data_IF_415881532204
#
_entry.id   IF_415881532204
#
_cell.length_a   1.000
_cell.length_b   1.000
_cell.length_c   1.000
_cell.angle_alpha   90.00
_cell.angle_beta   90.00
_cell.angle_gamma   90.00
#
_symmetry.space_group_name_H-M   'P 1'
#
loop_
_entity.id
_entity.type
_entity.pdbx_description
1 polymer ?
#
# COMPACT_ATOMS: atom_id res chain seq x y z
N UNK A 1 -12.38 20.30 -3.48
CA UNK A 1 -12.86 19.20 -3.62
C UNK A 1 -12.38 18.01 -3.84
N UNK A 2 -12.83 16.98 -2.75
CA UNK A 2 -12.11 15.67 -2.65
C UNK A 2 -12.10 14.91 -4.54
N UNK A 3 -10.45 14.95 -5.03
CA UNK A 3 -10.45 14.07 -6.21
C UNK A 3 -10.62 12.60 -6.35
N UNK A 4 -11.09 11.91 -7.40
CA UNK A 4 -10.86 10.73 -7.27
C UNK A 4 -9.32 9.96 -7.40
N UNK A 5 -9.08 8.85 -6.31
CA UNK A 5 -7.73 8.10 -6.28
C UNK A 5 -7.24 7.82 -7.44
N UNK A 6 -7.61 7.69 -8.17
CA UNK A 6 -6.63 7.11 -9.61
C UNK A 6 -6.32 8.14 -10.42
N UNK A 7 -6.75 9.55 -10.09
CA UNK A 7 -6.82 10.42 -10.56
C UNK A 7 -5.07 11.41 -9.48
N UNK A 8 -5.14 10.74 -8.68
CA UNK A 8 -4.15 11.32 -7.81
C UNK A 8 -2.87 10.87 -7.83
N UNK A 9 -2.65 9.50 -8.39
CA UNK A 9 -1.47 8.78 -8.29
C UNK A 9 -0.91 8.51 -9.87
N UNK A 10 0.21 8.94 -10.33
CA UNK A 10 0.43 8.94 -11.16
C UNK A 10 0.94 7.75 -12.27
N UNK A 11 0.58 8.04 -13.52
CA UNK A 11 0.89 6.94 -14.15
C UNK A 11 1.78 5.61 -14.52
N UNK A 12 3.18 6.45 -13.71
CA UNK A 12 4.34 5.55 -13.97
C UNK A 12 4.86 5.34 -12.56
N UNK A 13 3.71 5.14 -11.56
CA UNK A 13 3.61 4.55 -10.30
C UNK A 13 2.77 3.08 -10.77
N UNK A 14 3.58 1.55 -10.35
CA UNK A 14 3.46 0.57 -10.48
C UNK A 14 1.98 0.01 -9.87
N UNK A 15 1.17 -0.48 -10.77
CA UNK A 15 0.21 -0.30 -10.07
C UNK A 15 -0.29 -1.38 -8.49
N UNK A 16 0.45 -1.49 -8.32
CA UNK A 16 0.71 -2.15 -6.70
C UNK A 16 0.47 -1.24 -5.69
N UNK A 17 0.31 0.60 -5.99
CA UNK A 17 0.21 1.09 -5.31
C UNK A 17 -1.52 1.09 -4.96
N UNK A 18 -2.69 0.54 -5.41
CA UNK A 18 -3.70 0.12 -5.04
C UNK A 18 -3.68 -1.37 -4.06
N UNK A 19 -3.17 -2.07 -4.63
CA UNK A 19 -2.49 -3.32 -3.56
C UNK A 19 -2.06 -2.60 -2.14
N UNK A 20 -1.32 -2.06 -2.12
CA UNK A 20 -0.24 -1.31 -1.11
C UNK A 20 -1.18 -0.89 0.00
N UNK A 21 -2.29 0.41 -0.61
CA UNK A 21 -3.38 1.36 -0.37
C UNK A 21 -4.03 0.85 0.20
N UNK A 22 -5.41 -0.40 -0.23
CA UNK A 22 -6.27 -0.73 0.00
C UNK A 22 -6.05 -2.07 1.04
N UNK A 23 -5.81 -3.41 0.79
CA UNK A 23 -5.41 -4.18 1.48
C UNK A 23 -4.75 -3.84 2.95
N UNK A 24 -3.80 -3.07 2.69
CA UNK A 24 -3.09 -2.98 3.74
C UNK A 24 -3.38 -1.91 4.96
N UNK A 25 -4.50 -0.98 4.55
CA UNK A 25 -4.61 -0.53 5.61
C UNK A 25 -5.85 -0.64 6.30
N UNK A 26 -6.45 -1.56 6.05
CA UNK A 26 -7.43 -2.19 7.03
C UNK A 26 -6.79 -3.36 8.06
N UNK A 27 -5.99 -4.21 7.55
CA UNK A 27 -5.03 -5.47 8.05
C UNK A 27 -3.55 -4.54 8.46
N UNK A 28 -3.59 -3.69 8.85
CA UNK A 28 -2.27 -2.60 9.05
C UNK A 28 -0.98 -2.95 8.85
N UNK A 29 -0.71 -4.26 7.60
CA UNK A 29 0.51 -4.43 7.16
C UNK A 29 1.43 -4.10 6.82
N UNK A 30 1.23 -2.51 6.86
CA UNK A 30 2.01 -1.11 6.76
C UNK A 30 1.66 0.30 6.52
N UNK A 31 2.43 1.03 7.34
CA UNK A 31 1.98 2.23 7.91
C UNK A 31 1.81 2.45 9.74
N UNK A 32 1.06 3.46 9.55
CA UNK A 32 1.05 3.73 11.46
C UNK A 32 -0.14 3.03 12.06
N UNK A 33 -0.53 1.95 12.50
CA UNK A 33 -1.65 1.90 13.51
C UNK A 33 -2.08 2.82 14.41
N UNK A 34 -3.44 2.97 14.21
CA UNK A 34 -3.75 3.87 15.10
C UNK A 34 -4.52 3.46 16.48
N UNK A 35 -4.42 2.46 16.67
CA UNK A 35 -5.41 1.59 17.78
C UNK A 35 -3.68 1.93 18.26
N UNK A 36 -2.35 0.43 18.09
CA UNK A 36 -1.50 0.35 18.96
C UNK A 36 -0.32 1.21 19.06
N UNK A 37 -0.22 2.61 17.88
CA UNK A 37 0.71 3.10 17.54
C UNK A 37 1.89 2.89 16.78
N UNK A 38 1.76 1.31 16.46
CA UNK A 38 3.01 0.88 15.96
C UNK A 38 3.07 0.88 14.50
N UNK A 39 4.28 1.51 13.83
CA UNK A 39 4.38 1.55 12.47
C UNK A 39 5.03 0.47 12.44
N UNK A 40 4.41 0.07 10.94
CA UNK A 40 4.80 -1.08 10.36
C UNK A 40 5.40 -0.73 9.10
N UNK A 41 5.79 0.52 8.36
CA UNK A 41 6.48 0.95 7.05
C UNK A 41 7.53 0.12 6.58
N UNK A 42 8.43 -0.29 7.45
CA UNK A 42 9.41 -1.39 7.20
C UNK A 42 9.11 -2.71 6.54
N UNK A 43 7.67 -2.83 6.45
CA UNK A 43 7.02 -4.23 5.67
C UNK A 43 6.91 -3.56 4.41
N UNK A 44 6.67 -2.44 3.72
CA UNK A 44 6.43 -1.93 2.82
C UNK A 44 6.94 -3.05 1.41
N UNK A 45 8.61 -2.96 1.86
CA UNK A 45 9.12 -3.65 0.30
C UNK A 45 8.75 -5.09 0.01
N UNK A 46 9.29 -6.06 1.30
CA UNK A 46 8.38 -6.64 1.56
C UNK A 46 7.19 -7.69 0.59
N UNK A 47 6.30 -6.41 0.93
CA UNK A 47 4.83 -6.79 0.29
C UNK A 47 4.89 -7.18 -0.98
N UNK A 48 5.69 -5.85 -1.55
CA UNK A 48 6.04 -5.44 -2.86
C UNK A 48 6.55 -6.72 -3.55
N UNK A 49 7.46 -6.94 -3.12
CA UNK A 49 8.48 -7.74 -3.74
C UNK A 49 7.71 -9.61 -3.51
N UNK A 50 7.00 -9.75 -2.75
CA UNK A 50 6.12 -10.75 -2.62
C UNK A 50 4.82 -10.32 -3.29
N UNK A 51 4.31 -9.52 -4.22
CA UNK A 51 3.85 -9.33 -4.87
C UNK A 51 3.60 -9.81 -6.03
N UNK A 52 5.40 -9.09 -6.72
CA UNK A 52 5.61 -9.36 -7.93
C UNK A 52 5.92 -10.73 -8.08
N UNK A 53 6.89 -11.94 -6.87
CA UNK A 53 6.49 -13.19 -6.96
C UNK A 53 5.03 -13.69 -7.20
N UNK A 54 4.25 -13.46 -7.21
CA UNK A 54 2.54 -14.01 -7.07
C UNK A 54 2.10 -13.24 -8.33
N UNK A 55 2.28 -12.06 -8.71
CA UNK A 55 2.02 -11.91 -10.33
C UNK A 55 2.62 -12.25 -11.10
N UNK A 56 3.57 -13.32 -11.19
CA UNK A 56 3.77 -14.20 -12.61
C UNK A 56 2.88 -14.91 -13.41
#
# INVERSE_FOLDING_TARGET
MPTPRKTQISKHTNGHYHCVSRAVRRAFLCGIDKQSGCNYEHRRQWILDRLEVLAG
#
